data_IF_877313205595
#
_entry.id   IF_877313205595
#
_cell.length_a   1.000
_cell.length_b   1.000
_cell.length_c   1.000
_cell.angle_alpha   90.00
_cell.angle_beta   90.00
_cell.angle_gamma   90.00
#
_symmetry.space_group_name_H-M   'P 1'
#
loop_
_entity.id
_entity.type
_entity.pdbx_description
1 polymer ?
#
# COMPACT_ATOMS: atom_id res chain seq x y z
N UNK A 1 -6.20 1.01 -6.25
CA UNK A 1 -5.80 -0.39 -6.67
C UNK A 1 -6.54 -1.34 -6.47
N UNK A 2 -7.18 -2.32 -7.00
CA UNK A 2 -8.25 -3.54 -7.06
C UNK A 2 -8.41 -4.43 -5.37
N UNK A 3 -6.76 -4.28 -5.45
CA UNK A 3 -6.42 -5.12 -4.57
C UNK A 3 -4.80 -5.58 -4.47
N UNK A 4 -3.89 -6.50 -3.66
CA UNK A 4 -2.53 -6.86 -3.90
C UNK A 4 -2.15 -8.03 -3.27
N UNK A 5 -1.15 -8.41 -4.17
CA UNK A 5 -0.66 -9.88 -3.34
C UNK A 5 0.40 -9.84 -2.02
N UNK A 6 -0.16 -11.04 -1.50
CA UNK A 6 0.95 -11.31 -0.21
C UNK A 6 1.13 -12.79 -0.11
N UNK A 7 2.36 -13.02 0.27
CA UNK A 7 2.61 -14.70 0.51
C UNK A 7 3.17 -15.05 1.64
N UNK A 8 2.51 -16.06 1.97
CA UNK A 8 2.68 -17.19 3.56
C UNK A 8 3.70 -18.21 2.20
N UNK A 9 4.29 -18.66 3.95
CA UNK A 9 5.10 -19.83 3.81
C UNK A 9 6.61 -19.97 3.31
N UNK A 10 7.44 -20.49 3.12
CA UNK A 10 8.70 -20.53 3.09
C UNK A 10 9.60 -20.28 1.78
N UNK A 11 10.83 -19.55 1.77
CA UNK A 11 11.19 -19.49 0.15
C UNK A 11 11.36 -20.33 -0.56
N UNK A 12 10.59 -20.73 -1.92
CA UNK A 12 10.87 -21.66 -2.42
C UNK A 12 9.06 -22.28 -2.31
N UNK A 13 8.18 -22.06 -1.76
CA UNK A 13 6.88 -22.57 -1.53
C UNK A 13 6.25 -21.88 -1.27
N UNK A 14 6.30 -20.74 -1.21
CA UNK A 14 5.70 -19.74 -0.99
C UNK A 14 4.10 -19.50 -1.33
N UNK A 15 2.81 -19.76 -0.59
CA UNK A 15 1.52 -19.44 -1.16
C UNK A 15 0.99 -18.45 -1.43
N UNK A 16 0.66 -17.75 -2.41
CA UNK A 16 0.19 -16.70 -2.95
C UNK A 16 -1.20 -16.40 -2.04
N UNK A 17 -1.72 -15.30 -2.00
CA UNK A 17 -3.52 -14.48 -1.34
C UNK A 17 -3.32 -13.15 -1.79
N UNK A 18 -4.68 -13.09 -2.46
CA UNK A 18 -5.23 -11.62 -3.09
C UNK A 18 -5.50 -11.38 -1.98
N UNK A 19 -5.16 -9.94 -1.36
CA UNK A 19 -5.96 -9.26 -0.43
C UNK A 19 -6.23 -8.16 -0.86
N UNK A 20 -8.03 -7.71 -1.04
CA UNK A 20 -8.57 -6.49 -1.49
C UNK A 20 -9.62 -6.36 -0.75
N UNK A 21 -10.63 -5.17 -0.96
CA UNK A 21 -11.80 -4.65 -0.43
C UNK A 21 -12.69 -4.78 -1.90
N UNK A 22 -14.29 -3.98 -1.70
CA UNK A 22 -15.41 -4.49 -2.78
C UNK A 22 -14.63 -3.32 -3.29
N UNK A 23 -14.08 -1.93 -2.67
CA UNK A 23 -14.09 -0.61 -3.27
C UNK A 23 -12.44 -0.58 -3.98
N UNK A 24 -12.25 0.50 -4.25
CA UNK A 24 -10.77 1.03 -4.94
C UNK A 24 -10.18 1.29 -3.53
N UNK A 25 -8.83 0.70 -3.25
CA UNK A 25 -7.90 0.70 -2.16
C UNK A 25 -6.77 1.73 -2.39
N UNK A 26 -6.62 3.29 -2.10
CA UNK A 26 -5.94 4.32 -2.52
C UNK A 26 -4.87 3.78 -0.87
N UNK A 27 -3.52 3.60 -2.31
CA UNK A 27 -2.07 3.83 -0.93
C UNK A 27 -1.54 5.00 -0.80
N UNK A 28 -1.03 5.22 0.27
CA UNK A 28 -0.30 6.51 0.16
C UNK A 28 0.83 6.20 -0.28
N UNK A 29 1.03 7.34 -1.40
CA UNK A 29 2.43 6.85 -1.67
C UNK A 29 3.44 8.50 -1.48
N UNK A 30 4.64 8.47 -2.23
CA UNK A 30 5.57 9.51 -2.46
C UNK A 30 6.13 9.33 -3.57
N UNK A 31 6.69 10.41 -4.81
CA UNK A 31 6.97 10.38 -5.91
C UNK A 31 7.46 11.75 -6.17
N UNK A 32 8.72 11.27 -6.86
CA UNK A 32 9.82 12.40 -7.09
C UNK A 32 10.43 12.25 -8.60
N UNK A 33 11.71 12.77 -9.05
CA UNK A 33 11.98 12.51 -10.26
C UNK A 33 13.71 12.12 -9.79
N UNK A 34 13.92 11.32 -10.66
CA UNK A 34 15.23 10.55 -9.94
C UNK A 34 15.91 10.22 -12.01
N UNK A 35 17.44 9.86 -11.65
CA UNK A 35 17.94 9.39 -13.21
C UNK A 35 18.04 7.89 -12.61
N UNK A 36 17.55 7.00 -13.49
CA UNK A 36 17.57 5.75 -13.48
C UNK A 36 17.99 5.32 -14.73
N UNK A 37 19.40 4.32 -14.66
CA UNK A 37 20.31 3.94 -15.83
C UNK A 37 20.26 5.10 -16.82
N UNK A 38 20.82 6.11 -16.38
CA UNK A 38 21.27 7.02 -17.05
C UNK A 38 19.65 7.76 -18.12
N UNK A 39 18.65 7.85 -17.59
CA UNK A 39 17.54 8.57 -17.67
C UNK A 39 16.67 9.44 -16.93
N UNK A 40 16.04 9.88 -16.98
CA UNK A 40 15.33 11.47 -16.13
C UNK A 40 14.05 10.35 -15.81
N UNK A 41 13.39 9.67 -14.73
CA UNK A 41 12.50 8.71 -14.50
C UNK A 41 11.43 9.66 -13.69
N UNK A 42 10.18 10.02 -13.33
CA UNK A 42 9.44 9.81 -12.16
C UNK A 42 9.17 8.20 -11.74
N UNK A 43 9.76 8.19 -10.40
CA UNK A 43 9.27 7.14 -9.91
C UNK A 43 8.63 7.54 -8.38
N UNK A 44 7.31 6.36 -7.67
CA UNK A 44 7.00 6.61 -6.28
C UNK A 44 7.63 5.01 -6.02
N UNK A 45 6.98 5.11 -4.48
CA UNK A 45 7.26 4.17 -3.46
C UNK A 45 5.61 4.08 -2.75
N UNK A 46 5.17 2.99 -2.44
CA UNK A 46 4.30 3.02 -1.24
C UNK A 46 4.38 2.73 -0.14
N UNK A 47 4.19 3.79 0.93
CA UNK A 47 4.36 3.86 2.21
C UNK A 47 3.76 2.45 3.09
N UNK A 48 4.65 1.64 3.56
CA UNK A 48 4.18 0.78 4.02
C UNK A 48 4.13 1.10 6.05
N UNK A 49 2.96 0.02 6.30
CA UNK A 49 2.95 -0.21 8.41
C UNK A 49 2.99 -0.96 8.62
N UNK A 50 2.87 -1.84 9.79
CA UNK A 50 2.49 -2.80 10.17
C UNK A 50 1.09 -3.51 10.19
N UNK A 51 0.92 -4.61 9.32
CA UNK A 51 -0.22 -5.19 9.03
C UNK A 51 -1.14 -5.03 10.35
N UNK A 52 -2.66 -5.11 9.83
CA UNK A 52 -3.97 -5.37 11.13
C UNK A 52 -4.99 -6.58 10.06
N UNK A 53 -5.73 -6.98 10.88
CA UNK A 53 -6.65 -7.93 10.58
C UNK A 53 -6.37 -9.09 9.31
N UNK A 54 -7.19 -8.92 8.22
CA UNK A 54 -6.47 -10.05 6.80
C UNK A 54 -5.44 -9.81 6.26
N UNK A 55 -4.56 -8.76 6.60
CA UNK A 55 -3.38 -8.52 6.35
C UNK A 55 -2.51 -8.99 6.73
N UNK A 56 -3.00 -8.74 8.48
CA UNK A 56 -1.76 -9.05 9.58
C UNK A 56 -1.59 -10.66 9.61
N UNK A 57 -2.32 -11.26 9.42
CA UNK A 57 -2.42 -12.74 9.19
C UNK A 57 -2.05 -13.60 8.34
N UNK A 58 -1.52 -12.76 7.15
CA UNK A 58 -0.43 -12.71 5.64
C UNK A 58 0.63 -12.26 5.95
N UNK A 59 0.73 -11.27 6.18
CA UNK A 59 2.75 -10.72 6.50
C UNK A 59 2.49 -9.29 7.89
N UNK A 60 3.48 -9.46 8.32
CA UNK A 60 3.76 -8.19 8.94
C UNK A 60 3.99 -6.81 8.65
N UNK A 61 3.42 -6.71 7.31
CA UNK A 61 3.48 -5.17 6.71
C UNK A 61 2.44 -5.41 5.52
N UNK A 62 1.12 -4.09 5.70
CA UNK A 62 0.65 -3.54 4.49
C UNK A 62 1.03 -2.26 4.08
N UNK A 63 0.53 -1.69 2.56
CA UNK A 63 0.24 -0.80 2.37
C UNK A 63 -0.87 0.31 3.50
N UNK A 64 0.33 1.29 3.54
CA UNK A 64 -1.37 2.57 4.29
C UNK A 64 -2.19 2.90 3.50
N UNK A 65 -2.92 2.93 4.00
CA UNK A 65 -4.54 2.96 3.31
C UNK A 65 -5.05 4.83 3.39
N UNK A 66 -5.55 5.51 2.66
CA UNK A 66 -6.37 6.83 2.36
C UNK A 66 -7.85 6.47 1.87
N UNK A 67 -8.69 6.82 3.47
CA UNK A 67 -9.76 6.89 3.38
C UNK A 67 -10.39 7.97 2.52
N UNK A 68 -11.56 8.03 1.72
CA UNK A 68 -11.69 9.35 0.91
C UNK A 68 -11.65 10.67 0.89
N UNK A 69 -12.03 10.88 2.41
CA UNK A 69 -12.01 12.05 3.18
C UNK A 69 -10.16 12.96 3.46
N UNK A 70 -9.70 11.77 3.14
CA UNK A 70 -8.14 11.74 3.50
C UNK A 70 -7.30 12.80 2.57
N UNK A 71 -7.87 12.05 1.55
CA UNK A 71 -7.16 12.36 -0.09
C UNK A 71 -7.22 13.78 -0.66
N UNK A 72 -7.56 15.05 -0.07
CA UNK A 72 -7.13 15.88 -0.08
C UNK A 72 -6.21 16.54 0.91
N UNK A 73 -6.14 16.35 1.71
CA UNK A 73 -5.20 16.73 3.13
C UNK A 73 -3.96 15.82 2.94
N UNK A 74 -3.87 14.49 2.18
CA UNK A 74 -2.41 13.84 1.55
C UNK A 74 -1.83 14.42 0.04
N UNK A 75 -2.70 14.83 -0.86
CA UNK A 75 -2.23 15.55 -1.68
C UNK A 75 -1.82 16.78 -1.59
N UNK A 76 -2.05 18.38 -0.44
CA UNK A 76 -1.88 19.15 -0.32
C UNK A 76 -0.39 19.45 -0.53
N UNK A 77 0.15 20.08 -1.55
CA UNK A 77 0.88 20.37 -1.26
C UNK A 77 1.86 21.03 -0.33
N UNK A 78 1.14 21.82 0.36
CA UNK A 78 2.02 22.72 1.96
C UNK A 78 2.85 21.99 2.39
N UNK A 79 4.08 22.50 2.78
CA UNK A 79 5.44 21.49 3.73
C UNK A 79 4.73 21.58 5.18
N UNK A 80 4.63 19.89 5.48
CA UNK A 80 4.93 20.50 6.94
C UNK A 80 5.50 20.48 7.87
N UNK A 81 6.84 21.21 7.30
CA UNK A 81 7.62 21.89 7.82
C UNK A 81 7.32 23.40 7.90
N UNK A 82 7.56 24.40 8.99
CA UNK A 82 7.48 25.53 9.09
C UNK A 82 8.63 26.19 9.88
N UNK A 83 8.99 26.94 8.73
CA UNK A 83 10.02 28.03 8.77
C UNK A 83 10.53 28.62 9.88
N UNK A 84 11.38 28.03 10.83
CA UNK A 84 12.00 28.95 12.48
C UNK A 84 11.19 27.86 13.31
N UNK A 85 10.07 26.76 12.75
CA UNK A 85 9.00 26.56 14.08
C UNK A 85 9.24 25.15 14.19
N UNK A 86 10.32 24.80 14.79
CA UNK A 86 10.84 23.00 14.78
C UNK A 86 9.49 22.28 15.83
N UNK A 87 8.58 23.18 16.09
CA UNK A 87 7.64 22.69 17.80
C UNK A 87 6.51 22.18 16.41
N UNK A 88 5.77 23.60 15.37
CA UNK A 88 4.90 23.26 14.63
C UNK A 88 5.34 21.79 13.51
N UNK A 89 5.88 22.30 13.08
CA UNK A 89 6.66 21.46 11.98
C UNK A 89 6.69 19.61 12.71
N UNK A 90 6.93 19.31 14.18
CA UNK A 90 6.98 18.15 14.57
C UNK A 90 5.46 17.94 14.85
N UNK A 91 4.43 18.79 15.26
CA UNK A 91 2.86 18.90 15.09
C UNK A 91 2.14 18.55 14.09
N UNK A 92 2.80 18.90 12.80
CA UNK A 92 2.31 18.64 11.41
C UNK A 92 2.39 17.09 11.05
N UNK A 93 3.91 16.52 11.41
CA UNK A 93 3.86 15.46 10.88
C UNK A 93 3.64 14.10 11.98
N UNK A 94 3.07 14.64 13.26
CA UNK A 94 2.47 13.58 14.09
C UNK A 94 0.92 13.70 13.77
N UNK A 95 -0.06 14.53 13.56
CA UNK A 95 -0.92 14.72 13.13
C UNK A 95 -1.35 13.99 11.84
N UNK A 96 -0.35 14.04 10.53
CA UNK A 96 -0.44 13.19 9.68
C UNK A 96 0.00 12.03 9.69
N UNK A 97 0.46 11.65 10.80
CA UNK A 97 0.63 10.60 11.12
C UNK A 97 -0.60 9.38 12.15
N UNK A 98 -0.53 10.09 12.76
CA UNK A 98 -1.76 9.97 13.69
C UNK A 98 -3.66 9.89 12.55
N UNK A 99 -3.35 10.79 11.70
CA UNK A 99 -4.50 10.36 10.54
C UNK A 99 -4.29 8.95 9.79
N UNK A 100 -3.03 8.97 9.21
CA UNK A 100 -3.08 7.77 8.28
C UNK A 100 -2.77 6.65 8.83
N UNK A 101 -2.62 6.48 10.29
CA UNK A 101 -3.06 5.30 11.05
C UNK A 101 -4.82 4.76 11.45
N UNK A 102 -5.30 6.19 11.52
CA UNK A 102 -7.01 5.55 11.79
C UNK A 102 -7.60 5.25 10.24
N UNK A 103 -7.10 5.94 9.29
CA UNK A 103 -7.60 5.73 7.79
C UNK A 103 -7.21 4.37 7.58
N UNK A 104 -5.80 3.86 7.67
CA UNK A 104 -5.73 2.85 7.40
C UNK A 104 -6.07 1.78 8.13
N UNK A 105 -6.62 1.56 9.87
CA UNK A 105 -7.07 1.10 10.70
C UNK A 105 -8.53 0.99 9.86
N UNK A 106 -9.12 2.05 9.58
CA UNK A 106 -10.50 1.75 9.14
C UNK A 106 -11.01 1.12 7.75
N UNK A 107 -9.50 1.07 6.94
CA UNK A 107 -10.03 0.61 5.57
C UNK A 107 -9.31 -1.26 5.88
N UNK A 108 -8.53 -1.11 6.39
CA UNK A 108 -8.05 -2.82 7.07
C UNK A 108 -9.06 -3.52 7.47
N UNK A 109 -10.15 -2.73 8.14
CA UNK A 109 -11.64 -3.49 8.36
C UNK A 109 -12.30 -4.37 7.61
N UNK A 110 -12.10 -3.53 6.38
CA UNK A 110 -12.80 -3.82 4.44
C UNK A 110 -12.29 -5.02 4.28
N UNK A 111 -11.07 -5.27 4.38
CA UNK A 111 -10.60 -6.17 3.49
C UNK A 111 -10.53 -7.20 3.70
N UNK A 112 -10.71 -8.72 2.70
CA UNK A 112 -10.42 -9.90 2.80
C UNK A 112 -9.28 -10.30 2.09
N UNK A 113 -9.15 -11.89 1.99
CA UNK A 113 -8.44 -12.47 1.44
C UNK A 113 -8.97 -13.70 1.02
N UNK A 114 -8.08 -14.49 -0.17
CA UNK A 114 -7.90 -15.80 -0.40
C UNK A 114 -7.04 -15.98 -1.05
N UNK A 115 -6.64 -17.29 -0.91
CA UNK A 115 -5.82 -17.90 -1.73
C UNK A 115 -5.75 -18.10 -3.28
N UNK A 116 -4.22 -17.60 -3.62
CA UNK A 116 -4.74 -17.59 -5.74
C UNK A 116 -3.94 -18.52 -5.83
N UNK A 117 -3.99 -19.17 -7.47
CA UNK A 117 -3.06 -19.53 -7.95
C UNK A 117 -2.05 -19.24 -8.11
N UNK A 118 -0.93 -20.32 -8.25
CA UNK A 118 0.94 -19.74 -8.19
C UNK A 118 1.23 -19.18 -9.01
N UNK A 119 0.63 -19.04 -10.27
CA UNK A 119 0.87 -19.04 -11.43
C UNK A 119 1.21 -17.40 -11.08
N UNK A 120 0.61 -16.38 -10.11
CA UNK A 120 1.35 -14.83 -9.78
C UNK A 120 3.00 -14.86 -8.98
N UNK A 121 3.15 -15.84 -8.77
CA UNK A 121 4.58 -16.03 -8.47
C UNK A 121 6.00 -15.33 -9.47
N UNK A 122 5.71 -15.72 -10.60
CA UNK A 122 6.19 -15.71 -11.98
C UNK A 122 5.99 -14.57 -12.94
N UNK A 123 5.94 -13.52 -12.87
CA UNK A 123 5.48 -11.89 -13.82
C UNK A 123 6.29 -12.07 -15.21
N UNK A 124 7.60 -12.84 -15.06
CA UNK A 124 7.67 -12.74 -16.54
C UNK A 124 6.82 -14.02 -17.39
N UNK A 125 6.38 -14.44 -16.63
CA UNK A 125 5.44 -15.69 -17.60
C UNK A 125 4.02 -15.46 -17.63
N UNK A 126 3.43 -14.70 -16.57
CA UNK A 126 1.85 -14.65 -16.18
C UNK A 126 1.38 -13.68 -17.21
N UNK A 127 0.42 -13.66 -17.90
CA UNK A 127 -0.40 -13.52 -18.42
C UNK A 127 -1.48 -11.90 -17.41
N UNK A 128 -1.25 -10.41 -17.42
CA UNK A 128 -1.77 -9.96 -16.58
C UNK A 128 -3.05 -9.72 -16.69
N UNK A 129 -3.69 -10.15 -17.91
CA UNK A 129 -5.72 -9.91 -18.29
C UNK A 129 -5.82 -11.24 -17.88
N UNK A 130 -5.01 -12.08 -17.71
CA UNK A 130 -6.05 -13.71 -16.98
C UNK A 130 -6.96 -13.38 -15.80
N UNK A 131 -7.80 -13.50 -15.53
CA UNK A 131 -9.21 -13.09 -14.06
C UNK A 131 -8.79 -14.18 -13.53
N UNK A 132 -8.03 -15.60 -13.93
CA UNK A 132 -7.67 -16.43 -12.61
C UNK A 132 -6.63 -16.17 -12.18
N UNK A 133 -5.74 -14.81 -12.08
CA UNK A 133 -4.86 -14.70 -11.20
C UNK A 133 -5.68 -14.23 -9.77
N UNK A 134 -6.49 -13.61 -9.76
CA UNK A 134 -7.47 -13.30 -9.03
C UNK A 134 -8.69 -13.96 -8.02
N UNK A 135 -8.87 -15.32 -8.72
CA UNK A 135 -10.16 -15.88 -8.33
C UNK A 135 -9.56 -16.38 -7.44
N UNK A 136 -10.29 -17.60 -6.40
CA UNK A 136 -9.99 -18.05 -5.41
C UNK A 136 -9.84 -19.47 -5.44
N UNK A 137 -8.75 -20.27 -5.18
CA UNK A 137 -7.94 -21.76 -5.73
C UNK A 137 -8.65 -22.52 -4.52
#
# INVERSE_FOLDING_TARGET
MLGYYEWTGEKGSKTPHWIHSDELLAAAGLTWTTEVTGERRRVFVVVTREARDASGEIHARMPAFLTRDLWDAWLDPQPLTVDGDNAASKQNRLQLRDELEASSSTIATTMRTHVVDRKVNNVRTVNPSDPSLIAAV
#
